data_IF_113791990041
#
_entry.id   IF_113791990041
#
_cell.length_a   1.000
_cell.length_b   1.000
_cell.length_c   1.000
_cell.angle_alpha   90.00
_cell.angle_beta   90.00
_cell.angle_gamma   90.00
#
_symmetry.space_group_name_H-M   'P 1'
#
loop_
_entity.id
_entity.type
_entity.pdbx_description
1 polymer ?
#
# COMPACT_ATOMS: atom_id res chain seq x y z
N UNK A 1 -33.97 66.13 -7.28
CA UNK A 1 -33.35 66.21 -8.37
C UNK A 1 -33.04 65.36 -9.23
N UNK A 2 -33.89 64.34 -9.95
CA UNK A 2 -34.26 64.31 -11.22
C UNK A 2 -33.41 64.17 -12.21
N UNK A 3 -33.65 62.53 -12.85
CA UNK A 3 -33.44 62.32 -14.12
C UNK A 3 -32.63 61.76 -15.11
N UNK A 4 -32.02 61.09 -16.00
CA UNK A 4 -32.88 60.33 -16.51
C UNK A 4 -32.12 59.28 -17.59
N UNK A 5 -31.94 57.85 -17.49
CA UNK A 5 -32.18 56.91 -18.50
C UNK A 5 -31.54 56.83 -19.54
N UNK A 6 -30.91 55.76 -19.69
CA UNK A 6 -30.94 55.17 -21.41
C UNK A 6 -29.58 54.02 -21.31
N UNK A 7 -29.30 52.55 -21.72
CA UNK A 7 -30.73 51.87 -22.17
C UNK A 7 -29.94 50.88 -22.62
N UNK A 8 -30.24 49.71 -22.12
CA UNK A 8 -29.56 48.14 -22.79
C UNK A 8 -29.42 48.03 -23.85
N UNK A 9 -28.95 46.89 -24.66
CA UNK A 9 -29.18 45.30 -24.69
C UNK A 9 -28.35 44.37 -24.04
N UNK A 10 -28.53 43.47 -23.16
CA UNK A 10 -28.89 42.11 -23.96
C UNK A 10 -28.65 41.47 -24.63
N UNK A 11 -27.77 40.40 -24.81
CA UNK A 11 -27.40 39.73 -25.67
C UNK A 11 -26.58 38.46 -25.10
N UNK A 12 -27.89 37.97 -24.36
CA UNK A 12 -28.53 36.46 -24.82
C UNK A 12 -27.70 35.75 -25.16
N UNK A 13 -26.80 34.53 -25.14
CA UNK A 13 -26.11 33.92 -25.09
C UNK A 13 -26.92 32.57 -25.57
N UNK A 14 -27.61 32.45 -26.68
CA UNK A 14 -28.32 31.27 -26.99
C UNK A 14 -28.01 29.86 -26.48
N UNK A 15 -28.69 29.25 -25.57
CA UNK A 15 -28.39 27.80 -25.46
C UNK A 15 -29.11 26.85 -27.10
N UNK A 16 -28.19 26.66 -27.93
CA UNK A 16 -28.66 25.73 -29.09
C UNK A 16 -28.66 24.58 -28.75
N UNK A 17 -29.33 24.05 -28.83
CA UNK A 17 -29.33 22.34 -28.20
C UNK A 17 -29.14 21.18 -30.09
N UNK A 18 -28.37 19.74 -29.52
CA UNK A 18 -28.69 19.08 -29.98
C UNK A 18 -28.33 18.96 -31.75
N UNK A 19 -27.83 17.70 -31.45
CA UNK A 19 -27.32 16.33 -32.64
C UNK A 19 -26.19 16.53 -33.04
N UNK A 20 -24.97 15.97 -33.16
CA UNK A 20 -24.34 15.11 -34.27
C UNK A 20 -24.33 14.03 -33.38
N UNK A 21 -25.04 13.01 -33.56
CA UNK A 21 -24.98 11.23 -33.52
C UNK A 21 -24.20 10.91 -34.07
N UNK A 22 -22.44 10.90 -33.77
CA UNK A 22 -21.48 10.52 -33.91
C UNK A 22 -21.70 9.18 -33.29
N UNK A 23 -22.09 7.75 -33.89
CA UNK A 23 -22.19 6.66 -33.53
C UNK A 23 -20.56 6.23 -33.43
N UNK A 24 -19.97 6.91 -32.64
CA UNK A 24 -17.98 6.47 -32.26
C UNK A 24 -19.00 4.72 -31.02
N UNK A 25 -18.70 3.80 -32.57
CA UNK A 25 -19.02 2.28 -31.69
C UNK A 25 -17.34 2.29 -31.60
N UNK A 26 -16.82 2.94 -30.29
CA UNK A 26 -15.70 2.29 -29.90
C UNK A 26 -15.93 1.03 -28.90
N UNK A 27 -15.96 0.25 -29.95
CA UNK A 27 -16.05 -1.14 -29.15
C UNK A 27 -15.18 -1.38 -28.55
N UNK A 28 -15.54 -1.32 -26.87
CA UNK A 28 -13.96 -2.00 -25.95
C UNK A 28 -14.23 -2.99 -26.01
N UNK A 29 -13.57 -3.81 -26.81
CA UNK A 29 -12.88 -4.72 -26.57
C UNK A 29 -12.35 -4.94 -25.36
N UNK A 30 -13.35 -5.69 -24.83
CA UNK A 30 -13.26 -6.66 -23.37
C UNK A 30 -11.93 -7.65 -23.90
N UNK A 31 -10.74 -6.57 -23.22
CA UNK A 31 -9.62 -7.05 -23.12
C UNK A 31 -9.56 -8.24 -22.09
N UNK A 32 -10.15 -10.13 -22.79
CA UNK A 32 -10.30 -10.40 -21.73
C UNK A 32 -8.79 -10.79 -20.99
N UNK A 33 -8.61 -10.35 -20.30
CA UNK A 33 -7.43 -10.50 -19.68
C UNK A 33 -7.56 -11.91 -19.33
N UNK A 34 -6.82 -12.60 -19.40
CA UNK A 34 -6.38 -13.99 -19.04
C UNK A 34 -6.46 -13.79 -17.15
N UNK A 35 -7.32 -14.71 -16.69
CA UNK A 35 -7.25 -14.34 -15.33
C UNK A 35 -5.63 -14.64 -14.67
N UNK A 36 -5.19 -13.96 -13.74
CA UNK A 36 -3.90 -13.80 -13.37
C UNK A 36 -4.05 -14.95 -12.48
N UNK A 37 -2.52 -15.89 -13.31
CA UNK A 37 -1.93 -16.71 -12.48
C UNK A 37 -1.88 -16.39 -11.34
N UNK A 38 -2.27 -17.35 -10.29
CA UNK A 38 -1.86 -17.44 -8.72
C UNK A 38 -0.42 -17.54 -8.72
N UNK A 39 0.59 -16.44 -7.82
CA UNK A 39 1.78 -17.01 -7.51
C UNK A 39 1.85 -17.96 -7.17
N UNK A 40 3.30 -18.90 -7.14
CA UNK A 40 3.83 -20.25 -6.12
C UNK A 40 3.97 -19.45 -4.76
N UNK A 41 3.66 -20.11 -3.70
CA UNK A 41 3.65 -19.63 -2.41
C UNK A 41 5.34 -19.55 -2.11
N UNK A 42 5.41 -18.82 -1.24
CA UNK A 42 6.64 -18.17 -0.87
C UNK A 42 7.35 -19.42 -0.26
N UNK A 43 8.47 -19.63 -0.76
CA UNK A 43 9.59 -20.45 -0.23
C UNK A 43 10.03 -20.56 1.14
N UNK A 44 9.89 -21.65 1.98
CA UNK A 44 10.30 -21.89 3.16
C UNK A 44 11.54 -21.46 3.83
N UNK A 45 12.58 -21.05 2.69
CA UNK A 45 13.94 -20.31 2.70
C UNK A 45 13.73 -18.74 3.33
N UNK A 46 12.37 -18.37 2.22
CA UNK A 46 12.53 -17.05 2.38
C UNK A 46 11.68 -16.46 3.56
N UNK A 47 10.39 -17.09 4.07
CA UNK A 47 9.92 -16.93 5.07
C UNK A 47 10.99 -17.23 6.15
N UNK A 48 11.80 -18.02 6.07
CA UNK A 48 12.58 -18.33 7.36
C UNK A 48 13.58 -17.17 7.86
N UNK A 49 13.97 -16.50 6.33
CA UNK A 49 14.68 -15.33 6.56
C UNK A 49 14.21 -14.29 7.12
N UNK A 50 13.03 -14.24 6.47
CA UNK A 50 11.89 -12.80 6.89
C UNK A 50 11.83 -12.95 8.87
N UNK A 51 11.45 -14.08 8.63
CA UNK A 51 11.30 -14.55 10.38
C UNK A 51 12.60 -14.34 11.01
N UNK A 52 13.66 -14.16 10.61
CA UNK A 52 15.19 -14.53 11.37
C UNK A 52 15.80 -12.91 11.53
N UNK A 53 15.17 -12.22 10.52
CA UNK A 53 15.38 -10.73 10.09
C UNK A 53 14.57 -9.81 11.22
N UNK A 54 13.35 -10.02 11.22
CA UNK A 54 12.12 -9.48 11.92
C UNK A 54 12.74 -10.00 13.42
N UNK A 55 12.94 -10.79 13.70
CA UNK A 55 13.41 -11.29 14.98
C UNK A 55 14.39 -10.54 15.66
N UNK A 56 16.02 -10.51 14.59
CA UNK A 56 17.00 -9.80 15.38
C UNK A 56 16.73 -8.50 15.58
N UNK A 57 16.06 -7.93 14.63
CA UNK A 57 16.22 -6.60 14.61
C UNK A 57 15.17 -6.18 15.92
N UNK A 58 14.18 -6.72 16.26
CA UNK A 58 13.30 -6.45 17.63
C UNK A 58 13.99 -7.42 18.74
N UNK A 59 14.53 -8.08 19.03
CA UNK A 59 16.10 -8.35 19.87
C UNK A 59 16.49 -6.86 19.98
N UNK A 60 17.54 -6.66 19.41
CA UNK A 60 18.17 -5.55 19.54
C UNK A 60 17.33 -4.54 19.66
N UNK A 61 16.06 -3.91 19.31
CA UNK A 61 15.54 -2.80 19.66
C UNK A 61 15.20 -3.01 20.83
N UNK A 62 14.34 -3.75 21.41
CA UNK A 62 13.97 -4.18 22.75
C UNK A 62 15.20 -4.55 23.92
N UNK A 63 16.54 -4.94 23.54
CA UNK A 63 17.43 -4.70 24.47
C UNK A 63 17.84 -3.07 24.82
N UNK A 64 17.75 -2.78 23.66
CA UNK A 64 18.29 -1.46 23.61
C UNK A 64 17.37 -0.59 25.01
N UNK A 65 15.75 -0.67 24.13
CA UNK A 65 14.97 0.06 24.86
C UNK A 65 15.03 -0.29 26.50
N UNK A 66 15.30 -1.61 26.93
CA UNK A 66 15.65 -1.50 28.54
C UNK A 66 17.29 -0.83 29.03
N UNK A 67 17.55 -0.16 28.44
CA UNK A 67 18.74 0.75 29.20
C UNK A 67 18.20 2.13 28.28
N UNK A 68 17.56 2.09 27.30
CA UNK A 68 17.17 3.57 26.78
C UNK A 68 15.59 4.03 26.87
N UNK A 69 15.04 4.44 27.58
CA UNK A 69 13.48 4.52 28.36
C UNK A 69 12.81 4.59 27.09
N UNK A 70 13.63 6.19 25.91
CA UNK A 70 12.93 6.73 25.20
C UNK A 70 12.79 5.59 23.97
N UNK A 71 13.25 4.55 23.63
CA UNK A 71 13.04 3.77 22.72
C UNK A 71 11.83 2.59 23.01
N UNK A 72 11.50 2.37 24.94
CA UNK A 72 10.43 1.54 25.08
C UNK A 72 9.39 1.42 24.12
N UNK A 73 8.72 2.46 23.89
CA UNK A 73 7.05 2.63 22.66
C UNK A 73 7.52 2.24 21.37
N UNK A 74 8.60 2.24 20.80
CA UNK A 74 9.34 1.70 19.54
C UNK A 74 9.47 0.15 19.93
N UNK A 75 9.71 -0.28 20.75
CA UNK A 75 10.18 -2.02 20.76
C UNK A 75 8.96 -2.10 21.05
N UNK A 76 7.77 -1.80 21.45
CA UNK A 76 5.93 -1.89 22.19
C UNK A 76 5.87 -2.17 21.16
N UNK A 77 5.44 -0.76 19.84
CA UNK A 77 4.99 -1.12 18.62
C UNK A 77 5.59 -1.69 17.44
N UNK A 78 6.67 -2.14 17.71
CA UNK A 78 7.53 -2.42 16.40
C UNK A 78 7.15 -4.42 16.45
N UNK A 79 7.03 -4.78 17.94
CA UNK A 79 6.46 -5.98 17.93
C UNK A 79 5.12 -6.32 17.27
N UNK A 80 4.59 -5.88 16.63
CA UNK A 80 3.09 -5.82 15.60
C UNK A 80 3.57 -6.22 14.24
N UNK A 81 5.19 -6.32 13.61
CA UNK A 81 5.66 -6.71 12.64
C UNK A 81 5.34 -8.08 12.42
N UNK A 82 5.50 -8.89 14.00
CA UNK A 82 5.24 -10.43 13.90
C UNK A 82 4.34 -10.72 13.35
N UNK A 83 2.92 -10.32 13.57
CA UNK A 83 1.96 -10.25 13.56
C UNK A 83 1.15 -10.00 11.95
N UNK A 84 2.29 -8.59 11.37
CA UNK A 84 1.98 -8.31 10.38
C UNK A 84 2.39 -9.81 9.29
N UNK A 85 3.33 -10.22 9.89
CA UNK A 85 4.62 -11.34 8.92
C UNK A 85 3.16 -12.80 9.04
N UNK A 86 2.97 -12.90 10.46
CA UNK A 86 1.80 -14.07 10.15
C UNK A 86 0.63 -14.11 9.51
N UNK A 87 -0.27 -12.50 9.30
CA UNK A 87 -1.15 -12.69 8.73
C UNK A 87 -0.57 -12.42 7.08
N UNK A 88 0.49 -12.03 6.57
CA UNK A 88 0.40 -11.95 5.04
C UNK A 88 1.16 -13.81 4.30
N UNK A 89 1.34 -14.33 5.35
CA UNK A 89 1.67 -15.50 5.44
C UNK A 89 0.36 -16.78 5.72
N UNK A 90 -0.20 -16.50 6.69
CA UNK A 90 -1.86 -16.90 5.88
C UNK A 90 -2.66 -16.51 4.44
N UNK A 91 -2.88 -15.45 4.54
CA UNK A 91 -3.06 -15.10 3.20
C UNK A 91 -2.52 -16.06 1.99
N UNK A 92 -1.16 -15.80 1.93
CA UNK A 92 -0.22 -16.86 0.95
C UNK A 92 -0.44 -18.51 0.65
N UNK A 93 -0.97 -18.78 1.97
CA UNK A 93 -1.53 -19.70 2.01
C UNK A 93 -2.50 -20.07 2.41
N UNK A 94 -3.64 -19.42 1.79
CA UNK A 94 -5.26 -19.51 1.94
C UNK A 94 -5.45 -19.84 0.50
N UNK A 95 -5.98 -21.18 0.41
CA UNK A 95 -6.29 -21.64 -0.98
C UNK A 95 -7.69 -21.19 -1.63
N UNK A 96 -8.17 -20.32 -0.88
CA UNK A 96 -9.44 -19.26 -1.13
C UNK A 96 -9.25 -18.35 -1.63
N UNK A 97 -8.30 -17.67 -1.08
CA UNK A 97 -7.50 -16.07 -1.49
C UNK A 97 -7.25 -16.39 -3.49
N UNK A 98 -7.54 -14.96 -3.67
CA UNK A 98 -7.32 -14.40 -5.00
C UNK A 98 -6.22 -13.94 -5.09
N UNK A 99 -5.43 -14.55 -6.51
CA UNK A 99 -4.48 -14.30 -7.36
C UNK A 99 -3.60 -12.73 -6.36
N UNK A 100 -4.62 -12.02 -6.66
CA UNK A 100 -4.91 -10.57 -6.51
C UNK A 100 -4.07 -10.57 -4.86
N UNK A 101 -4.65 -10.72 -4.00
CA UNK A 101 -4.41 -11.02 -3.05
C UNK A 101 -2.95 -11.91 -1.74
N UNK A 102 -2.78 -12.66 -2.86
CA UNK A 102 -1.72 -13.22 -3.14
C UNK A 102 -0.72 -12.52 -3.51
N UNK A 103 -0.73 -11.73 -4.69
CA UNK A 103 0.31 -11.47 -4.92
C UNK A 103 0.90 -10.10 -3.96
N UNK A 104 -0.34 -9.01 -3.71
CA UNK A 104 -0.33 -8.17 -2.73
C UNK A 104 0.69 -8.62 -1.20
N UNK A 105 0.05 -9.92 -0.57
CA UNK A 105 0.39 -10.19 0.59
C UNK A 105 1.76 -10.97 0.29
N UNK A 106 2.08 -11.51 -0.89
CA UNK A 106 3.87 -11.46 -1.12
C UNK A 106 4.47 -10.50 -1.35
N UNK A 107 4.19 -8.94 -1.87
CA UNK A 107 4.83 -8.44 -1.93
C UNK A 107 5.43 -7.22 -0.51
N UNK A 108 3.94 -7.19 -0.09
CA UNK A 108 4.05 -6.47 1.24
C UNK A 108 5.15 -7.73 2.42
N UNK A 109 4.52 -8.76 2.46
CA UNK A 109 5.57 -9.77 2.91
C UNK A 109 7.67 -9.00 2.73
N UNK A 110 7.70 -9.57 1.66
CA UNK A 110 8.56 -8.79 1.16
C UNK A 110 9.02 -7.48 1.71
N UNK A 111 8.21 -6.56 1.33
CA UNK A 111 8.69 -5.28 1.82
C UNK A 111 8.80 -5.46 3.44
N UNK A 112 8.38 -5.83 4.27
CA UNK A 112 8.19 -6.04 5.78
C UNK A 112 9.52 -6.68 6.25
N UNK A 113 9.92 -7.26 5.43
CA UNK A 113 11.34 -8.07 5.42
C UNK A 113 11.91 -7.42 5.24
N UNK A 114 12.26 -6.78 4.36
CA UNK A 114 13.37 -5.41 3.53
C UNK A 114 13.37 -4.47 4.76
N UNK A 115 12.20 -3.90 5.41
CA UNK A 115 12.17 -2.70 6.55
C UNK A 115 13.23 -3.35 7.67
N UNK A 116 12.94 -4.69 7.99
CA UNK A 116 13.43 -5.26 9.72
C UNK A 116 14.90 -5.34 9.33
N UNK A 117 15.19 -5.79 7.76
CA UNK A 117 16.86 -5.35 7.85
C UNK A 117 17.21 -4.05 7.83
N UNK A 118 16.67 -3.18 7.26
CA UNK A 118 17.27 -2.03 7.16
C UNK A 118 17.18 -0.85 8.50
N UNK A 119 15.71 -0.95 9.17
CA UNK A 119 15.71 -0.45 10.63
C UNK A 119 16.32 -1.76 11.94
N UNK A 120 17.27 -2.71 11.80
CA UNK A 120 18.26 -3.60 12.14
C UNK A 120 19.57 -2.70 12.04
N UNK A 121 20.03 -2.37 10.62
CA UNK A 121 20.74 -2.11 10.44
C UNK A 121 21.52 -0.30 10.92
N UNK A 122 20.38 0.03 11.01
CA UNK A 122 20.12 1.81 11.44
C UNK A 122 20.15 1.87 12.85
N UNK A 123 20.14 0.42 13.74
CA UNK A 123 19.27 0.60 15.27
C UNK A 123 21.43 1.19 15.78
N UNK A 124 22.03 1.46 15.50
CA UNK A 124 23.65 1.42 15.41
C UNK A 124 23.73 2.94 15.56
N UNK A 125 23.32 3.31 14.22
CA UNK A 125 23.04 5.15 14.37
C UNK A 125 22.50 5.94 14.90
N UNK A 126 21.56 5.03 15.78
CA UNK A 126 20.46 5.60 16.89
C UNK A 126 21.20 5.28 17.77
N UNK A 127 22.30 4.86 18.11
CA UNK A 127 23.13 4.35 19.16
C UNK A 127 22.13 3.02 20.39
N UNK A 128 21.81 2.05 19.76
CA UNK A 128 21.80 0.80 19.60
C UNK A 128 22.45 -0.20 19.61
N UNK A 129 23.62 -0.66 20.00
CA UNK A 129 24.30 -2.13 19.44
C UNK A 129 23.36 -3.28 19.21
#
# INVERSE_FOLDING_TARGET
>A
MSRARRAAPVTAVAVALIAALGLGAGGCKKHDAKPATRPEPISAAERKRGDDACNAYLARLCACAATRPEMASRCELKQAKKEAIEMLLRIDDDPTATASDVFIAQDQLRMVISKCVEENNALDAEGCP
#
